data_IF_796730942891
#
_entry.id   IF_796730942891
#
_cell.length_a   1.000
_cell.length_b   1.000
_cell.length_c   1.000
_cell.angle_alpha   90.00
_cell.angle_beta   90.00
_cell.angle_gamma   90.00
#
_symmetry.space_group_name_H-M   'P 1'
#
loop_
_entity.id
_entity.type
_entity.pdbx_description
1 polymer ?
#
# COMPACT_ATOMS: atom_id res chain seq x y z
N UNK A 1 -6.12 -27.67 -37.50
CA UNK A 1 -5.18 -25.86 -37.53
C UNK A 1 -5.13 -26.37 -36.00
N UNK A 2 -3.48 -25.99 -35.04
CA UNK A 2 -3.28 -25.91 -34.38
C UNK A 2 -3.81 -24.42 -34.02
N UNK A 3 -4.58 -24.00 -32.39
CA UNK A 3 -4.44 -22.62 -32.17
C UNK A 3 -3.16 -22.68 -31.09
N UNK A 4 -2.30 -22.11 -31.95
CA UNK A 4 -1.39 -21.55 -30.68
C UNK A 4 -1.97 -20.22 -29.78
N UNK A 5 -2.30 -20.43 -28.80
CA UNK A 5 -1.74 -19.32 -27.78
C UNK A 5 -0.88 -18.83 -27.29
N UNK A 6 -0.47 -17.96 -28.20
CA UNK A 6 0.72 -16.69 -27.60
C UNK A 6 -0.10 -15.97 -26.20
N UNK A 7 0.24 -16.89 -25.33
CA UNK A 7 0.40 -15.76 -23.81
C UNK A 7 1.31 -15.37 -23.89
N UNK A 8 1.51 -14.18 -24.61
CA UNK A 8 2.66 -12.97 -24.33
C UNK A 8 2.12 -12.73 -22.82
N UNK A 9 3.71 -12.69 -22.01
CA UNK A 9 4.03 -12.23 -20.67
C UNK A 9 2.50 -11.00 -20.56
N UNK A 10 1.72 -10.69 -20.01
CA UNK A 10 1.30 -9.53 -19.78
C UNK A 10 2.35 -9.39 -18.37
N UNK A 11 2.78 -8.32 -19.38
CA UNK A 11 4.12 -6.79 -18.47
C UNK A 11 2.65 -6.61 -17.08
N UNK A 12 3.43 -6.45 -15.99
CA UNK A 12 2.31 -5.90 -14.96
C UNK A 12 1.77 -4.37 -15.16
N UNK A 13 0.52 -4.55 -15.31
CA UNK A 13 -0.11 -3.01 -16.08
C UNK A 13 -0.02 -2.15 -15.44
N UNK A 14 0.85 -1.28 -15.37
CA UNK A 14 0.68 0.26 -14.65
C UNK A 14 -0.50 0.18 -13.87
N UNK A 15 -0.62 0.43 -12.05
CA UNK A 15 -1.23 0.23 -11.55
C UNK A 15 -1.45 1.40 -10.50
N UNK A 16 -2.51 2.06 -10.94
CA UNK A 16 -2.91 3.03 -9.92
C UNK A 16 -3.57 2.41 -8.53
N UNK A 17 -2.89 2.77 -6.86
CA UNK A 17 -3.85 2.14 -5.98
C UNK A 17 -3.97 3.55 -5.21
N UNK A 18 -5.56 3.30 -5.34
CA UNK A 18 -6.04 4.70 -4.48
C UNK A 18 -6.38 3.88 -3.22
N UNK A 19 -6.34 4.39 -2.40
CA UNK A 19 -6.50 4.17 -1.16
C UNK A 19 -7.02 5.34 0.23
N UNK A 20 -7.78 4.95 0.96
CA UNK A 20 -8.12 5.66 2.16
C UNK A 20 -7.66 4.52 3.35
N UNK A 21 -8.23 5.71 4.20
CA UNK A 21 -7.65 4.75 5.92
C UNK A 21 -7.79 6.43 6.85
N UNK A 22 -7.94 5.58 7.92
CA UNK A 22 -8.02 6.30 9.60
C UNK A 22 -6.76 6.28 9.97
N UNK A 23 -5.68 7.74 10.47
CA UNK A 23 -4.72 7.66 11.10
C UNK A 23 -4.85 7.32 12.88
N UNK A 24 -4.54 5.64 13.39
CA UNK A 24 -5.21 4.99 14.09
C UNK A 24 -3.73 5.29 15.52
N UNK A 25 -2.53 5.89 14.54
CA UNK A 25 -1.34 5.64 16.03
C UNK A 25 -0.50 6.80 15.21
N UNK A 26 0.25 7.22 16.49
CA UNK A 26 1.29 8.38 16.17
C UNK A 26 2.14 7.63 17.22
N UNK A 27 3.48 7.50 16.93
CA UNK A 27 4.50 6.81 17.52
C UNK A 27 5.62 7.52 18.07
N UNK A 28 5.71 8.90 16.95
CA UNK A 28 6.69 10.17 17.66
C UNK A 28 5.68 11.46 17.01
N UNK A 29 5.73 12.08 17.88
CA UNK A 29 5.82 13.66 17.23
C UNK A 29 6.83 14.47 18.04
N UNK A 30 7.31 15.42 16.92
CA UNK A 30 8.27 16.73 17.68
C UNK A 30 7.51 17.73 17.60
N UNK A 31 6.34 17.74 17.22
CA UNK A 31 5.59 19.65 17.34
C UNK A 31 6.39 19.99 16.05
N UNK A 32 6.88 19.75 14.88
CA UNK A 32 7.96 21.11 13.66
C UNK A 32 7.53 19.88 12.66
N UNK A 33 7.56 18.67 12.46
CA UNK A 33 7.18 17.99 11.20
C UNK A 33 5.33 18.51 10.46
N UNK A 34 5.21 18.35 8.56
CA UNK A 34 4.29 18.53 8.07
C UNK A 34 3.02 18.37 8.67
N UNK A 35 3.09 16.80 9.28
CA UNK A 35 1.51 16.28 9.90
C UNK A 35 1.97 16.57 11.28
N UNK A 36 2.58 17.21 11.86
CA UNK A 36 2.82 17.11 13.33
C UNK A 36 1.56 17.55 13.57
N UNK A 37 0.81 17.00 14.99
CA UNK A 37 -0.50 17.85 15.50
C UNK A 37 -1.58 16.77 14.85
N UNK A 38 -1.45 16.35 13.81
CA UNK A 38 -2.58 15.92 12.94
C UNK A 38 -3.48 14.76 13.98
N UNK A 39 -4.78 14.85 14.52
CA UNK A 39 -5.55 14.18 15.40
C UNK A 39 -5.34 12.90 15.13
N UNK A 40 -4.87 11.68 15.79
CA UNK A 40 -5.77 10.59 15.62
C UNK A 40 -7.19 10.51 15.27
N UNK A 41 -7.31 9.51 14.44
CA UNK A 41 -9.09 9.50 13.74
C UNK A 41 -9.24 10.64 12.37
N UNK A 42 -8.03 11.23 12.30
CA UNK A 42 -8.16 11.91 11.09
C UNK A 42 -7.92 11.13 9.62
N UNK A 43 -9.00 11.23 8.48
CA UNK A 43 -8.78 10.31 7.16
C UNK A 43 -8.20 11.47 6.69
N UNK A 44 -7.20 10.01 6.21
CA UNK A 44 -5.98 10.16 5.16
C UNK A 44 -6.76 9.76 3.51
N UNK A 45 -6.40 10.26 2.42
CA UNK A 45 -6.94 9.14 1.35
C UNK A 45 -5.76 9.87 -0.20
N UNK A 46 -5.41 9.21 -0.65
CA UNK A 46 -4.20 9.00 -1.49
C UNK A 46 -4.23 8.19 -2.66
N UNK A 47 -3.15 8.76 -3.43
CA UNK A 47 -2.96 7.11 -4.57
C UNK A 47 -1.41 6.95 -4.88
N UNK A 48 -1.22 6.27 -5.25
CA UNK A 48 0.18 5.88 -5.69
C UNK A 48 0.13 5.33 -7.26
N UNK A 49 0.78 5.91 -8.32
CA UNK A 49 0.83 5.65 -9.65
C UNK A 49 1.96 5.20 -10.12
N UNK A 50 2.05 3.63 -10.44
CA UNK A 50 3.43 2.84 -10.76
C UNK A 50 3.63 3.38 -12.47
N UNK A 51 2.77 3.84 -13.10
CA UNK A 51 3.04 3.84 -14.45
C UNK A 51 3.96 5.93 -14.65
N UNK A 52 3.68 6.47 -13.59
CA UNK A 52 3.77 7.74 -13.52
C UNK A 52 4.95 8.05 -12.36
N UNK A 53 5.56 6.75 -11.92
CA UNK A 53 6.54 7.04 -10.59
C UNK A 53 6.01 7.96 -9.60
N UNK A 54 4.75 8.34 -9.29
CA UNK A 54 4.05 9.20 -8.68
C UNK A 54 2.86 9.24 -7.78
N UNK A 55 2.69 9.46 -6.86
CA UNK A 55 1.68 10.02 -5.56
C UNK A 55 1.24 10.56 -4.82
N UNK A 56 0.18 10.74 -4.19
CA UNK A 56 -0.14 12.20 -3.01
C UNK A 56 -0.89 11.35 -2.27
N UNK A 57 -0.87 12.39 -1.09
CA UNK A 57 -1.65 11.76 0.33
C UNK A 57 -2.22 13.10 1.08
N UNK A 58 -3.30 12.77 0.98
CA UNK A 58 -4.28 14.12 2.13
C UNK A 58 -4.75 14.57 3.35
N UNK A 59 -4.97 15.01 4.50
CA UNK A 59 -5.54 14.04 5.34
C UNK A 59 -6.97 15.44 5.00
N UNK A 60 -7.05 16.34 3.99
CA UNK A 60 -8.04 17.21 3.66
C UNK A 60 -7.87 18.55 3.78
N UNK A 61 -6.87 18.93 4.63
CA UNK A 61 -5.82 20.26 4.97
C UNK A 61 -4.56 20.27 4.05
N UNK A 62 -3.58 19.29 4.56
CA UNK A 62 -2.47 19.37 3.96
C UNK A 62 -2.55 18.32 2.53
N UNK A 63 -1.93 18.55 1.63
CA UNK A 63 -1.86 17.87 0.42
C UNK A 63 -0.23 17.43 0.51
N UNK A 64 0.31 16.44 0.21
CA UNK A 64 1.39 15.72 0.03
C UNK A 64 2.03 15.05 -1.17
N UNK A 65 2.25 15.42 -2.44
CA UNK A 65 2.43 14.99 -3.42
C UNK A 65 4.22 14.28 -3.20
N UNK A 66 4.31 12.86 -3.72
CA UNK A 66 5.45 12.76 -4.06
C UNK A 66 6.19 11.56 -4.92
N UNK A 67 7.04 11.17 -5.05
CA UNK A 67 8.01 10.77 -6.02
C UNK A 67 7.50 8.79 -5.31
N UNK A 68 6.95 8.35 -6.17
CA UNK A 68 6.82 6.65 -5.88
C UNK A 68 7.66 5.47 -6.45
N UNK A 69 8.80 5.49 -5.95
CA UNK A 69 9.42 4.95 -6.49
C UNK A 69 9.14 3.07 -6.73
N UNK A 70 8.48 2.73 -7.42
CA UNK A 70 7.71 1.31 -7.60
C UNK A 70 8.85 0.82 -8.98
N UNK A 71 9.14 1.36 -9.43
CA UNK A 71 10.76 0.73 -10.21
C UNK A 71 11.86 0.79 -9.02
N UNK A 72 11.99 -0.56 -8.68
CA UNK A 72 13.76 -1.07 -8.20
C UNK A 72 13.95 -0.15 -6.80
N UNK A 73 13.17 0.16 -6.29
CA UNK A 73 13.38 0.78 -4.98
C UNK A 73 12.27 1.37 -3.82
N UNK A 74 11.06 1.48 -4.21
CA UNK A 74 9.64 1.75 -3.75
C UNK A 74 8.88 0.36 -3.20
N UNK A 75 9.07 -0.44 -4.18
CA UNK A 75 8.49 -1.66 -3.58
C UNK A 75 9.15 -2.63 -3.37
N UNK A 76 8.85 -3.15 -2.09
CA UNK A 76 9.59 -4.18 -1.47
C UNK A 76 8.64 -5.89 -1.14
N UNK A 77 9.05 -6.54 -1.41
CA UNK A 77 8.56 -7.95 -0.87
C UNK A 77 9.61 -8.58 -0.01
N UNK A 78 9.19 -8.61 1.27
CA UNK A 78 9.95 -9.74 2.42
C UNK A 78 9.03 -10.93 2.28
N UNK A 79 9.77 -11.83 2.20
CA UNK A 79 9.72 -13.70 2.67
C UNK A 79 9.88 -13.63 4.08
N UNK A 80 9.37 -14.11 5.20
CA UNK A 80 9.05 -14.21 6.23
C UNK A 80 10.32 -13.31 7.17
N UNK A 81 10.01 -12.23 6.93
CA UNK A 81 10.81 -11.09 7.93
C UNK A 81 10.58 -11.13 9.23
N UNK A 82 11.43 -11.15 10.47
CA UNK A 82 11.22 -11.41 12.27
C UNK A 82 10.59 -9.88 12.13
N UNK A 83 9.39 -10.26 12.77
CA UNK A 83 8.66 -8.60 13.51
C UNK A 83 9.71 -8.33 14.72
N UNK A 84 10.02 -7.10 14.63
CA UNK A 84 10.77 -6.70 16.22
C UNK A 84 9.41 -6.23 16.89
N UNK A 85 10.30 -5.91 18.07
CA UNK A 85 8.90 -5.92 19.23
C UNK A 85 8.18 -4.65 19.39
N UNK A 86 9.10 -3.34 18.91
CA UNK A 86 8.47 -2.08 18.55
C UNK A 86 7.44 -2.25 17.05
N UNK A 87 7.52 -2.44 15.69
CA UNK A 87 6.80 -3.13 15.41
C UNK A 87 5.25 -3.88 15.88
N UNK A 88 5.68 -5.40 16.35
CA UNK A 88 4.66 -6.08 17.46
C UNK A 88 3.72 -4.94 17.81
N UNK A 89 4.25 -4.08 18.98
CA UNK A 89 3.42 -3.27 19.82
C UNK A 89 2.61 -2.51 18.49
N UNK A 90 3.44 -1.65 17.34
CA UNK A 90 2.65 -0.79 16.92
C UNK A 90 1.67 -1.74 15.87
N UNK A 91 1.78 -2.75 15.06
CA UNK A 91 0.56 -3.45 14.78
C UNK A 91 -0.94 -4.06 15.49
N UNK A 92 0.00 -4.24 16.93
CA UNK A 92 -0.84 -4.75 18.13
C UNK A 92 -2.20 -3.74 18.22
N UNK A 93 -1.42 -2.02 18.39
CA UNK A 93 -2.41 -0.96 18.50
C UNK A 93 -3.15 -0.31 17.41
N UNK A 94 -2.41 -0.48 16.57
CA UNK A 94 -3.31 -0.39 15.09
C UNK A 94 -4.93 -1.62 15.06
N UNK A 95 -4.12 -2.38 15.11
CA UNK A 95 -5.70 -3.76 15.68
C UNK A 95 -6.65 -3.55 16.28
N UNK A 96 -5.55 -3.13 17.13
CA UNK A 96 -6.66 -2.88 18.44
C UNK A 96 -7.15 -4.58 19.37
N UNK A 97 -5.96 -5.38 19.06
CA UNK A 97 -5.72 -6.79 19.24
C UNK A 97 -4.44 -6.91 19.93
N UNK A 98 -4.08 -7.73 20.61
CA UNK A 98 -2.70 -8.69 20.84
C UNK A 98 -2.36 -9.64 19.91
N UNK A 99 -2.22 -9.52 19.00
CA UNK A 99 -2.63 -10.74 17.19
C UNK A 99 -0.82 -10.62 17.18
N UNK A 100 -0.12 -10.22 17.54
CA UNK A 100 1.75 -9.92 16.87
C UNK A 100 2.81 -10.21 18.09
N UNK A 101 3.36 -10.43 18.37
CA UNK A 101 4.65 -10.66 18.94
C UNK A 101 6.13 -10.42 18.46
N UNK A 102 7.22 -10.11 19.39
CA UNK A 102 8.42 -9.80 18.87
C UNK A 102 8.88 -11.78 18.57
N UNK A 103 9.25 -11.68 17.12
CA UNK A 103 9.68 -12.50 16.68
C UNK A 103 9.02 -13.62 16.28
N UNK A 104 7.15 -13.09 15.86
CA UNK A 104 6.34 -13.48 15.09
C UNK A 104 7.65 -13.44 13.71
N UNK A 105 6.86 -14.16 12.76
CA UNK A 105 7.56 -14.50 10.97
C UNK A 105 6.01 -14.14 10.54
N UNK A 106 6.42 -12.52 9.57
CA UNK A 106 5.14 -12.57 8.49
C UNK A 106 6.21 -12.08 7.03
N UNK A 107 5.28 -12.19 6.21
CA UNK A 107 5.48 -11.86 5.04
C UNK A 107 4.82 -10.11 4.45
N UNK A 108 5.24 -9.78 3.47
CA UNK A 108 5.34 -8.07 3.35
C UNK A 108 5.61 -7.67 1.83
N UNK A 109 4.14 -6.68 1.68
CA UNK A 109 4.76 -6.13 0.35
C UNK A 109 4.77 -4.28 0.41
N UNK A 110 5.38 -3.89 0.74
CA UNK A 110 5.80 -2.39 0.98
C UNK A 110 5.91 -1.49 -0.63
N UNK A 111 5.05 -0.40 -0.20
CA UNK A 111 5.05 0.29 -1.47
C UNK A 111 4.94 1.79 -1.31
N UNK A 112 6.35 2.41 -1.45
CA UNK A 112 6.70 4.02 -0.68
C UNK A 112 7.35 4.71 -1.76
N UNK A 113 7.12 5.98 -1.01
CA UNK A 113 7.34 6.87 -2.14
C UNK A 113 7.54 8.35 -0.89
N UNK A 114 8.69 9.66 -1.48
CA UNK A 114 9.38 9.97 -0.81
C UNK A 114 9.16 12.03 -1.68
N UNK A 115 9.67 13.00 -0.78
CA UNK A 115 9.54 13.70 -1.03
C UNK A 115 10.51 14.53 -0.11
N UNK A 116 11.11 15.83 -0.64
CA UNK A 116 11.94 16.35 0.41
C UNK A 116 11.18 17.53 0.72
N UNK A 117 11.14 18.28 2.25
CA UNK A 117 10.51 19.64 2.28
C UNK A 117 11.80 20.45 2.35
N UNK A 118 10.96 21.91 2.06
CA UNK A 118 11.52 23.24 2.39
C UNK A 118 12.63 23.52 3.30
N UNK A 119 12.37 22.56 4.42
CA UNK A 119 13.01 22.83 5.77
C UNK A 119 14.82 22.09 4.97
N UNK A 120 14.55 21.16 3.95
CA UNK A 120 15.79 20.35 3.65
C UNK A 120 15.69 18.89 4.59
N UNK A 121 14.41 18.73 4.59
CA UNK A 121 13.84 17.04 5.46
C UNK A 121 13.16 16.08 4.58
N UNK A 122 12.53 14.88 4.79
CA UNK A 122 12.32 14.29 4.11
C UNK A 122 10.92 13.87 4.95
N UNK A 123 9.89 13.66 3.63
CA UNK A 123 8.49 12.94 4.00
C UNK A 123 8.63 11.60 3.43
N UNK A 124 8.34 10.38 3.95
CA UNK A 124 8.35 9.30 3.28
C UNK A 124 6.66 8.55 3.33
N UNK A 125 6.48 8.15 2.53
CA UNK A 125 4.74 7.74 2.59
C UNK A 125 4.40 6.46 2.01
N UNK A 126 4.12 5.60 2.73
CA UNK A 126 4.02 3.94 2.27
C UNK A 126 2.43 3.42 2.66
N UNK A 127 2.34 2.17 1.82
CA UNK A 127 1.27 1.43 2.12
C UNK A 127 2.50 0.05 2.27
N UNK A 128 1.66 -0.99 3.49
CA UNK A 128 2.52 -1.78 3.66
C UNK A 128 1.15 -2.91 4.18
N UNK A 129 1.17 -3.79 3.36
CA UNK A 129 0.52 -5.30 3.26
C UNK A 129 0.77 -6.64 4.05
N UNK A 130 0.62 -7.37 4.96
CA UNK A 130 1.16 -8.03 5.86
C UNK A 130 0.38 -9.51 5.36
N UNK A 131 0.76 -10.74 5.65
CA UNK A 131 0.28 -11.31 5.21
C UNK A 131 0.90 -12.85 6.22
N UNK A 132 0.19 -13.59 6.77
CA UNK A 132 0.76 -15.48 7.06
C UNK A 132 1.85 -15.65 6.41
N UNK A 133 3.18 -15.87 7.49
CA UNK A 133 4.39 -16.17 7.16
C UNK A 133 4.05 -17.43 6.10
N UNK A 134 4.90 -17.58 5.05
CA UNK A 134 4.40 -18.84 3.96
C UNK A 134 3.72 -18.40 2.90
N UNK A 135 3.13 -17.02 2.83
CA UNK A 135 1.87 -16.59 1.65
C UNK A 135 3.23 -16.36 0.79
N UNK A 136 4.10 -15.87 0.55
CA UNK A 136 4.86 -15.69 -0.24
C UNK A 136 5.84 -16.77 -0.02
N UNK A 137 6.65 -17.64 -1.28
CA UNK A 137 7.75 -18.02 -1.63
C UNK A 137 9.35 -17.88 -1.30
N UNK A 138 9.45 -16.24 -2.36
CA UNK A 138 10.17 -15.94 -2.41
C UNK A 138 10.32 -14.60 -2.10
N UNK A 139 11.33 -13.39 -2.18
CA UNK A 139 10.73 -12.34 -2.90
C UNK A 139 10.87 -11.60 -3.76
N UNK A 140 10.04 -12.31 -4.27
CA UNK A 140 9.92 -12.02 -6.02
C UNK A 140 8.89 -10.53 -6.15
N UNK A 141 9.42 -10.07 -7.09
CA UNK A 141 8.38 -8.77 -7.58
C UNK A 141 7.16 -9.42 -8.09
N UNK A 142 7.06 -10.59 -8.49
CA UNK A 142 6.37 -11.58 -9.06
C UNK A 142 5.02 -11.97 -7.80
N UNK A 143 5.07 -11.94 -7.06
CA UNK A 143 4.06 -11.93 -5.54
C UNK A 143 3.58 -10.91 -5.74
N UNK A 144 3.52 -9.82 -6.71
CA UNK A 144 2.93 -8.72 -6.59
C UNK A 144 1.99 -8.76 -8.18
N UNK A 145 0.83 -8.82 -8.01
CA UNK A 145 -0.44 -8.05 -7.42
C UNK A 145 -0.75 -9.56 -6.44
N UNK A 146 -1.14 -9.53 -5.28
CA UNK A 146 -1.49 -10.48 -4.29
C UNK A 146 -2.54 -10.79 -4.52
N UNK A 147 -3.09 -12.31 -3.56
CA UNK A 147 -4.11 -12.78 -3.52
C UNK A 147 -4.86 -11.76 -2.19
N UNK A 148 -6.51 -11.06 -2.26
CA UNK A 148 -6.59 -9.90 -1.38
C UNK A 148 -7.16 -11.56 -0.23
N UNK A 149 -7.60 -12.58 -0.69
CA UNK A 149 -7.93 -13.32 0.68
C UNK A 149 -6.68 -13.36 2.01
N UNK A 150 -5.57 -13.60 1.36
CA UNK A 150 -4.75 -13.78 2.22
C UNK A 150 -4.07 -12.77 2.78
N UNK A 151 -4.77 -11.65 2.70
CA UNK A 151 -4.06 -10.52 3.17
C UNK A 151 -5.01 -10.35 5.34
N UNK A 152 -3.34 -10.57 5.64
CA UNK A 152 -4.20 -9.95 7.35
C UNK A 152 -4.05 -8.67 7.57
N UNK A 153 -3.10 -7.83 7.09
CA UNK A 153 -3.30 -6.25 7.68
C UNK A 153 -2.88 -5.30 6.19
N UNK A 154 -3.91 -4.10 5.92
CA UNK A 154 -3.13 -3.63 5.18
C UNK A 154 -3.00 -2.02 6.13
N UNK A 155 -1.84 -1.13 5.33
CA UNK A 155 -2.00 -0.16 6.70
C UNK A 155 -1.44 0.87 5.46
N UNK A 156 -1.60 2.35 5.90
CA UNK A 156 -0.59 3.58 5.35
C UNK A 156 0.12 4.04 6.33
N UNK A 157 1.37 4.73 5.92
CA UNK A 157 2.11 4.87 7.21
C UNK A 157 2.78 6.27 6.54
N UNK A 158 3.20 7.10 7.54
CA UNK A 158 3.90 8.56 7.24
C UNK A 158 5.00 8.59 7.99
N UNK A 159 6.15 8.48 7.32
CA UNK A 159 7.08 9.34 8.51
C UNK A 159 7.81 10.56 7.55
N UNK A 160 8.55 11.45 8.85
CA UNK A 160 9.70 12.36 8.47
C UNK A 160 10.77 12.56 9.19
N UNK A 161 11.41 12.92 8.52
CA UNK A 161 12.84 13.57 8.90
C UNK A 161 13.14 14.90 8.57
N UNK A 162 13.93 15.37 9.36
CA UNK A 162 14.65 16.78 8.81
C UNK A 162 15.78 16.64 8.66
N UNK A 163 16.36 18.10 8.39
CA UNK A 163 17.66 18.02 7.73
C UNK A 163 18.64 17.40 7.77
N UNK A 164 18.62 17.19 9.00
CA UNK A 164 19.54 16.21 10.30
C UNK A 164 19.57 14.57 9.83
N UNK A 165 18.25 14.69 9.15
CA UNK A 165 18.09 12.44 9.30
C UNK A 165 17.21 12.65 10.43
N UNK A 166 16.84 12.95 11.44
CA UNK A 166 16.28 13.18 12.93
C UNK A 166 14.77 13.13 12.33
N UNK A 167 14.10 11.59 12.74
CA UNK A 167 12.65 11.63 12.99
C UNK A 167 12.17 12.80 13.73
N UNK A 168 10.73 13.36 13.40
CA UNK A 168 10.47 14.42 13.56
C UNK A 168 9.08 13.84 13.25
N UNK A 169 8.15 13.00 12.70
CA UNK A 169 6.84 12.27 13.13
C UNK A 169 7.04 11.32 12.59
N UNK A 170 6.20 10.43 12.81
CA UNK A 170 5.64 9.22 12.53
C UNK A 170 4.27 8.29 12.72
N UNK A 171 3.71 8.39 12.27
CA UNK A 171 1.90 7.90 12.21
C UNK A 171 1.78 7.00 10.95
N UNK A 172 0.93 5.96 11.67
CA UNK A 172 0.34 4.62 10.92
C UNK A 172 -1.29 5.08 10.87
N UNK A 173 -1.59 3.70 10.14
CA UNK A 173 -3.10 4.21 9.95
C UNK A 173 -3.64 2.59 9.20
N UNK A 174 -5.13 1.98 9.25
CA UNK A 174 -5.32 0.90 8.77
C UNK A 174 -6.12 1.77 7.32
N UNK A 175 -6.20 1.14 6.78
CA UNK A 175 -6.91 0.95 5.43
C UNK A 175 -8.43 0.67 5.43
N UNK A 176 -9.24 1.72 4.69
CA UNK A 176 -10.55 0.98 5.05
C UNK A 176 -11.39 0.09 3.83
N UNK A 177 -10.30 0.66 3.04
CA UNK A 177 -10.18 -1.19 2.20
C UNK A 177 -9.41 -1.69 1.28
N UNK A 178 -8.72 -2.83 1.14
CA UNK A 178 -7.22 -3.14 0.58
C UNK A 178 -7.67 -2.67 -1.00
N UNK A 179 -6.86 -1.70 -1.25
CA UNK A 179 -6.85 -0.95 -2.55
C UNK A 179 -6.35 -2.52 -3.75
N UNK A 180 -7.57 -2.72 -4.81
CA UNK A 180 -6.63 -4.35 -5.46
C UNK A 180 -6.46 -3.21 -6.55
N UNK A 181 -5.02 -3.44 -7.56
CA UNK A 181 -4.89 -2.98 -8.89
C UNK A 181 -6.12 -3.34 -9.66
N UNK A 182 -6.34 -1.63 -10.52
CA UNK A 182 -7.52 -1.64 -11.19
C UNK A 182 -8.05 -2.81 -12.50
N UNK A 183 -6.90 -3.90 -12.58
CA UNK A 183 -6.92 -4.98 -13.35
C UNK A 183 -7.94 -5.47 -12.71
N UNK A 184 -8.56 -5.74 -11.83
CA UNK A 184 -9.25 -7.05 -11.22
C UNK A 184 -11.18 -6.49 -11.62
N UNK A 185 -10.82 -4.78 -11.61
CA UNK A 185 -12.32 -4.37 -11.86
C UNK A 185 -12.69 -4.46 -13.54
N UNK A 186 -11.11 -4.61 -14.51
CA UNK A 186 -11.62 -4.46 -15.96
C UNK A 186 -12.20 -6.01 -16.48
N UNK A 187 -11.89 -7.00 -15.58
CA UNK A 187 -12.79 -8.41 -15.83
C UNK A 187 -13.91 -8.54 -15.49
N UNK A 188 -14.36 -8.08 -14.43
CA UNK A 188 -15.46 -7.72 -13.70
C UNK A 188 -16.57 -7.51 -14.90
N UNK A 189 -16.29 -5.98 -15.34
CA UNK A 189 -17.00 -5.17 -15.88
C UNK A 189 -16.95 -5.81 -17.69
N UNK A 190 -16.27 -6.15 -17.70
CA UNK A 190 -15.85 -7.11 -19.20
C UNK A 190 -16.57 -8.32 -19.41
N UNK A 191 -16.72 -9.09 -18.40
CA UNK A 191 -17.58 -10.61 -18.35
C UNK A 191 -19.19 -10.10 -18.26
N UNK A 192 -19.29 -8.65 -17.04
CA UNK A 192 -20.88 -8.24 -17.44
C UNK A 192 -21.11 -8.01 -18.76
N UNK A 193 -20.44 -7.64 -19.78
CA UNK A 193 -20.72 -6.81 -20.68
C UNK A 193 -20.56 -8.36 -21.87
N UNK A 194 -19.82 -8.87 -22.01
CA UNK A 194 -20.56 -10.11 -22.67
C UNK A 194 -21.50 -11.08 -22.63
N UNK A 195 -21.63 -11.19 -21.03
CA UNK A 195 -23.17 -11.54 -21.00
C UNK A 195 -24.51 -10.76 -21.68
N UNK A 196 -24.56 -9.32 -21.00
CA UNK A 196 -24.91 -8.48 -21.53
C UNK A 196 -25.62 -8.66 -23.11
N UNK A 197 -24.19 -8.90 -24.27
CA UNK A 197 -24.40 -8.98 -25.62
C UNK A 197 -24.69 -10.82 -25.53
N UNK A 198 -24.72 -11.18 -25.34
CA UNK A 198 -24.87 -12.34 -25.59
C UNK A 198 -26.61 -12.76 -25.56
N UNK A 199 -27.15 -12.18 -24.47
CA UNK A 199 -28.75 -12.33 -24.49
C UNK A 199 -29.43 -11.30 -25.66
N UNK A 200 -28.86 -10.38 -26.65
CA UNK A 200 -29.77 -9.53 -27.34
C UNK A 200 -29.71 -10.81 -28.70
N UNK A 201 -29.16 -11.79 -28.53
CA UNK A 201 -29.44 -12.66 -30.00
C UNK A 201 -29.98 -13.89 -30.26
N UNK A 202 -31.14 -14.13 -28.89
CA UNK A 202 -32.23 -15.05 -29.34
C UNK A 202 -33.38 -14.28 -29.27
N UNK A 203 -33.30 -13.47 -30.21
CA UNK A 203 -35.40 -13.41 -30.60
C UNK A 203 -34.94 -13.02 -32.01
N UNK A 204 -35.82 -14.97 -32.50
CA UNK A 204 -35.92 -15.41 -33.63
C UNK A 204 -38.17 -15.00 -33.82
#
# INVERSE_FOLDING_TARGET
MRFCWFFSPLQAGAAIISFSGRLDAVTWDSTVGVYSGVPQGTIFSGFIDDETASGQISDGVTLTVFGSHIAAGGLTVADNFILAEEDAVLLNALTGASLYAEGDILDGINIEGDVGTDGGGRIEIGLSYLFAPDTFADDNPANYPFDPAELQLALFFIFEEDASGAEVYHGAGRLDAVPLPSAVWLLGVGIMSLLGVARRKIVT
#
